data_IF_125756113621
#
_entry.id   IF_125756113621
#
_cell.length_a   1.000
_cell.length_b   1.000
_cell.length_c   1.000
_cell.angle_alpha   90.00
_cell.angle_beta   90.00
_cell.angle_gamma   90.00
#
_symmetry.space_group_name_H-M   'P 1'
#
loop_
_entity.id
_entity.type
_entity.pdbx_description
1 polymer ?
#
# COMPACT_ATOMS: atom_id res chain seq x y z
N UNK A 1 41.37 -29.26 39.13
CA UNK A 1 39.98 -29.31 38.70
C UNK A 1 39.27 -27.96 38.00
N UNK A 2 38.67 -27.92 37.14
CA UNK A 2 38.30 -26.52 36.49
C UNK A 2 36.48 -26.66 36.65
N UNK A 3 35.83 -25.67 37.03
CA UNK A 3 34.69 -25.36 37.31
C UNK A 3 34.39 -24.07 37.40
N UNK A 4 34.74 -23.35 36.50
CA UNK A 4 33.54 -21.38 36.37
C UNK A 4 32.16 -21.98 35.77
N UNK A 5 31.34 -21.80 36.35
CA UNK A 5 29.71 -21.87 36.05
C UNK A 5 29.61 -20.39 36.11
N UNK A 6 30.22 -19.71 34.79
CA UNK A 6 29.21 -18.32 34.61
C UNK A 6 28.09 -18.63 34.44
N UNK A 7 27.09 -17.25 34.92
CA UNK A 7 25.51 -17.55 34.30
C UNK A 7 25.50 -16.35 33.61
N UNK A 8 26.01 -17.11 32.32
CA UNK A 8 25.44 -16.33 31.08
C UNK A 8 24.35 -16.20 30.33
N UNK A 9 23.31 -15.78 31.68
CA UNK A 9 21.86 -14.84 31.35
C UNK A 9 21.91 -14.35 29.99
N UNK A 10 22.20 -14.76 29.04
CA UNK A 10 22.16 -13.80 27.45
C UNK A 10 20.89 -13.94 27.67
N UNK A 11 20.20 -12.58 28.13
CA UNK A 11 19.10 -11.77 28.01
C UNK A 11 18.92 -11.33 26.23
N UNK A 12 18.02 -12.40 25.96
CA UNK A 12 17.82 -12.39 24.05
C UNK A 12 16.37 -11.24 24.39
N UNK A 13 17.06 -9.73 24.65
CA UNK A 13 16.26 -8.55 23.99
C UNK A 13 16.27 -8.56 22.36
N UNK A 14 15.94 -10.13 21.56
CA UNK A 14 16.02 -9.65 20.30
C UNK A 14 15.65 -8.32 19.39
N UNK A 15 16.66 -7.04 19.79
CA UNK A 15 16.04 -6.40 18.69
C UNK A 15 16.15 -6.79 17.36
N UNK A 16 15.44 -7.61 17.14
CA UNK A 16 15.08 -7.57 15.33
C UNK A 16 14.93 -5.93 14.17
N UNK A 17 16.17 -5.66 13.95
CA UNK A 17 16.15 -4.59 13.02
C UNK A 17 16.15 -5.61 12.04
N UNK A 18 15.23 -5.56 10.95
CA UNK A 18 14.77 -6.09 9.26
C UNK A 18 14.85 -5.36 8.62
N UNK A 19 15.24 -5.84 7.51
CA UNK A 19 15.39 -4.90 5.97
C UNK A 19 14.33 -5.61 5.04
N UNK A 20 13.39 -4.68 4.91
CA UNK A 20 12.57 -5.07 3.68
C UNK A 20 12.54 -4.97 2.23
N UNK A 21 12.72 -5.21 1.18
CA UNK A 21 12.62 -4.95 -0.38
C UNK A 21 11.35 -5.04 -0.41
N UNK A 22 10.58 -3.94 -1.36
CA UNK A 22 9.62 -4.05 -1.96
C UNK A 22 9.86 -3.45 -3.35
N UNK A 23 9.57 -4.58 -4.49
CA UNK A 23 9.47 -3.80 -5.67
C UNK A 23 7.40 -3.87 -6.18
N UNK A 24 7.61 -2.51 -6.70
CA UNK A 24 6.07 -2.14 -7.67
C UNK A 24 5.98 -2.13 -8.39
N UNK A 25 5.11 -2.32 -9.46
CA UNK A 25 4.57 -2.19 -11.02
C UNK A 25 2.94 -1.44 -10.97
N UNK A 26 2.43 -0.77 -11.41
CA UNK A 26 1.79 0.14 -11.41
C UNK A 26 1.21 0.48 -13.21
N UNK A 27 0.30 0.01 -13.59
CA UNK A 27 -0.41 0.20 -15.23
C UNK A 27 -1.29 1.02 -15.48
N UNK A 28 -1.63 2.70 -15.04
CA UNK A 28 -2.58 3.32 -15.15
C UNK A 28 -2.73 3.82 -16.48
N UNK A 29 -4.16 4.34 -17.11
CA UNK A 29 -4.74 4.13 -18.19
C UNK A 29 -6.21 5.17 -18.41
N UNK A 30 -5.91 6.16 -19.27
CA UNK A 30 -7.17 7.35 -19.42
C UNK A 30 -7.17 7.75 -20.54
N UNK A 31 -8.89 7.99 -20.79
CA UNK A 31 -9.48 8.33 -21.71
C UNK A 31 -9.96 9.54 -21.50
N UNK A 32 -10.45 10.19 -20.56
CA UNK A 32 -11.36 11.17 -19.91
C UNK A 32 -10.52 11.65 -18.71
N UNK A 33 -11.41 13.16 -18.58
CA UNK A 33 -11.19 14.08 -17.35
C UNK A 33 -12.04 14.18 -16.51
N UNK A 34 -12.20 14.74 -15.43
CA UNK A 34 -13.10 15.62 -15.15
C UNK A 34 -12.71 16.88 -14.95
N UNK A 35 -13.62 18.08 -15.20
CA UNK A 35 -13.16 18.57 -15.89
C UNK A 35 -13.21 19.84 -14.62
N UNK A 36 -13.44 21.50 -14.10
CA UNK A 36 -13.51 22.46 -13.19
C UNK A 36 -14.88 22.35 -12.44
N UNK A 37 -15.62 21.74 -13.28
CA UNK A 37 -17.38 21.34 -12.64
C UNK A 37 -17.08 20.23 -12.42
N UNK A 38 -16.61 19.24 -12.45
CA UNK A 38 -16.77 17.79 -11.73
C UNK A 38 -16.97 16.97 -12.44
N UNK A 39 -17.32 17.55 -13.72
CA UNK A 39 -18.04 16.79 -14.78
C UNK A 39 -17.07 15.89 -15.68
N UNK A 40 -17.85 14.70 -15.94
CA UNK A 40 -16.93 13.96 -17.37
C UNK A 40 -16.96 14.28 -18.81
N UNK A 41 -15.25 15.00 -19.37
CA UNK A 41 -15.27 15.28 -20.39
C UNK A 41 -14.10 14.59 -21.07
N UNK A 42 -14.46 13.48 -22.04
CA UNK A 42 -13.61 12.68 -22.88
C UNK A 42 -12.32 13.26 -23.57
N UNK A 43 -11.35 12.93 -23.65
CA UNK A 43 -10.47 13.78 -24.31
C UNK A 43 -10.31 13.44 -25.85
N UNK A 44 -11.26 12.98 -26.04
CA UNK A 44 -11.91 12.76 -27.60
C UNK A 44 -11.48 11.98 -28.77
N UNK A 45 -11.78 11.45 -29.85
CA UNK A 45 -11.68 9.49 -30.67
C UNK A 45 -9.97 9.60 -30.51
N UNK A 46 -9.59 9.07 -30.00
CA UNK A 46 -8.30 8.50 -30.54
C UNK A 46 -6.92 9.20 -29.36
N UNK A 47 -7.31 10.13 -29.04
CA UNK A 47 -6.80 10.48 -27.31
C UNK A 47 -6.41 9.40 -26.25
N UNK A 48 -5.13 9.14 -25.44
CA UNK A 48 -5.19 8.32 -24.34
C UNK A 48 -4.15 9.28 -23.72
N UNK A 49 -3.80 8.54 -22.15
CA UNK A 49 -2.67 8.53 -21.66
C UNK A 49 -2.75 7.25 -21.11
N UNK A 50 -0.93 6.74 -20.93
CA UNK A 50 -0.91 5.27 -20.62
C UNK A 50 0.16 5.80 -19.20
N UNK A 51 0.62 5.19 -18.26
CA UNK A 51 2.00 5.32 -17.14
C UNK A 51 1.97 3.87 -16.81
N UNK A 52 3.05 3.52 -16.78
CA UNK A 52 3.68 2.69 -16.54
C UNK A 52 4.74 2.33 -15.52
N UNK A 53 4.50 2.88 -13.81
CA UNK A 53 5.20 3.27 -12.78
C UNK A 53 5.68 1.61 -12.63
N UNK A 54 7.46 1.90 -12.17
CA UNK A 54 8.72 0.61 -11.66
C UNK A 54 8.90 1.55 -10.23
N UNK A 55 8.75 0.46 -8.90
CA UNK A 55 9.51 1.56 -7.95
C UNK A 55 9.98 0.00 -6.93
N UNK A 56 10.98 0.88 -6.33
CA UNK A 56 11.90 -0.27 -5.85
C UNK A 56 11.89 0.54 -4.52
N UNK A 57 11.38 -0.17 -3.43
CA UNK A 57 11.64 0.26 -2.08
C UNK A 57 12.61 -0.39 -0.90
N UNK A 58 13.16 0.28 -0.09
CA UNK A 58 13.98 -0.54 1.11
C UNK A 58 14.00 0.06 2.09
N UNK A 59 13.07 -0.78 3.34
CA UNK A 59 12.69 -0.37 4.55
C UNK A 59 13.76 -1.02 5.50
N UNK A 60 14.49 0.23 6.04
CA UNK A 60 14.65 -0.36 7.67
C UNK A 60 13.90 -0.29 8.77
N UNK A 61 13.82 -1.25 9.41
CA UNK A 61 13.32 -1.26 10.70
C UNK A 61 14.30 -1.38 11.76
N UNK A 62 14.47 0.01 12.64
CA UNK A 62 15.55 0.07 13.84
C UNK A 62 14.95 -0.65 14.84
N UNK A 63 13.94 -0.53 14.99
CA UNK A 63 13.31 -1.16 16.65
C UNK A 63 11.73 -1.35 16.04
N UNK A 64 10.64 -1.92 17.06
CA UNK A 64 9.78 -2.33 17.27
C UNK A 64 8.67 -1.02 16.95
N UNK A 65 9.45 0.13 17.14
CA UNK A 65 8.62 1.43 17.25
C UNK A 65 9.34 2.65 15.84
N UNK A 66 9.66 1.94 15.05
CA UNK A 66 10.85 2.99 14.17
C UNK A 66 11.51 2.17 12.64
N UNK A 67 10.38 2.67 11.51
CA UNK A 67 10.97 2.39 10.12
C UNK A 67 11.52 3.32 9.84
N UNK A 68 12.51 3.25 8.65
CA UNK A 68 12.62 4.19 7.68
C UNK A 68 13.10 3.57 6.59
N UNK A 69 12.36 4.47 5.48
CA UNK A 69 12.59 4.61 3.51
C UNK A 69 13.57 4.62 3.00
N UNK A 70 13.99 3.98 2.40
CA UNK A 70 14.59 4.52 0.80
C UNK A 70 14.30 4.01 -0.64
N UNK A 71 13.56 4.84 -1.76
CA UNK A 71 13.15 4.23 -2.95
C UNK A 71 13.76 4.82 -3.77
N UNK A 72 13.04 4.56 -5.38
CA UNK A 72 13.53 5.19 -6.48
C UNK A 72 12.36 5.05 -7.42
N UNK A 73 11.83 5.60 -8.35
CA UNK A 73 10.88 5.42 -9.43
C UNK A 73 11.20 5.51 -10.34
N UNK A 74 10.97 4.84 -11.54
CA UNK A 74 10.88 4.73 -12.77
C UNK A 74 9.67 4.77 -13.56
N UNK A 75 9.47 5.77 -14.56
CA UNK A 75 8.29 5.77 -15.14
C UNK A 75 8.32 6.00 -16.42
N UNK A 76 7.32 5.08 -17.38
CA UNK A 76 7.19 4.80 -19.13
C UNK A 76 5.73 5.33 -19.19
N UNK A 77 6.02 6.65 -19.70
CA UNK A 77 4.14 7.07 -20.15
C UNK A 77 4.43 6.94 -21.97
N UNK A 78 2.82 6.74 -22.55
CA UNK A 78 2.67 7.14 -23.56
C UNK A 78 0.99 7.86 -23.34
N UNK A 79 1.50 8.74 -24.71
CA UNK A 79 -0.06 9.48 -24.88
C UNK A 79 -0.47 9.91 -26.70
N UNK A 80 -1.17 10.24 -26.77
CA UNK A 80 -1.65 10.40 -28.13
C UNK A 80 -2.87 11.78 -28.26
N UNK A 81 -2.32 12.58 -29.31
CA UNK A 81 -3.62 13.66 -29.48
C UNK A 81 -4.07 13.48 -30.48
N UNK A 82 -4.78 12.66 -31.64
CA UNK A 82 -4.91 12.14 -32.66
C UNK A 82 -4.67 12.40 -33.95
N UNK A 83 -2.91 13.15 -33.45
CA UNK A 83 -1.87 13.36 -34.59
C UNK A 83 -0.61 12.55 -34.15
N UNK A 84 -0.21 12.78 -33.14
CA UNK A 84 0.76 12.00 -32.80
C UNK A 84 0.64 11.03 -31.77
N UNK A 85 1.44 9.88 -31.41
CA UNK A 85 1.75 9.26 -30.34
C UNK A 85 3.28 9.42 -29.84
N UNK A 86 3.16 10.13 -28.27
CA UNK A 86 4.35 9.99 -27.59
C UNK A 86 4.52 9.24 -27.18
N UNK A 87 6.10 9.18 -26.28
CA UNK A 87 6.20 8.23 -25.04
C UNK A 87 7.46 8.58 -24.81
N UNK A 88 7.76 8.48 -23.24
CA UNK A 88 9.01 9.02 -22.85
C UNK A 88 9.21 8.04 -21.46
N UNK A 89 10.75 7.88 -21.08
CA UNK A 89 11.04 7.04 -19.92
C UNK A 89 12.11 7.73 -18.92
N UNK A 90 11.84 8.54 -18.13
CA UNK A 90 12.70 8.66 -17.03
C UNK A 90 12.93 8.47 -15.83
N UNK A 91 13.61 8.03 -14.97
CA UNK A 91 13.68 7.97 -13.61
C UNK A 91 12.17 9.28 -12.94
N UNK A 92 11.72 8.80 -12.42
CA UNK A 92 10.54 10.09 -11.67
C UNK A 92 10.90 10.26 -10.31
N UNK A 93 11.57 9.93 -9.40
CA UNK A 93 11.81 10.49 -8.28
C UNK A 93 12.80 9.77 -7.32
N UNK A 94 12.93 10.42 -6.09
CA UNK A 94 14.02 9.30 -5.19
C UNK A 94 13.10 9.60 -4.02
N UNK A 95 12.59 8.46 -3.45
CA UNK A 95 11.96 8.41 -2.49
C UNK A 95 12.76 8.46 -0.70
N UNK A 96 12.17 9.54 -0.03
CA UNK A 96 12.83 9.06 1.71
C UNK A 96 11.81 9.32 2.71
N UNK A 97 11.48 8.28 3.30
CA UNK A 97 10.32 8.02 4.27
C UNK A 97 11.11 7.89 5.53
N UNK A 98 10.01 8.19 6.68
CA UNK A 98 10.34 7.18 8.00
C UNK A 98 9.08 7.67 8.79
N UNK A 99 9.11 6.12 9.92
CA UNK A 99 7.81 6.46 10.09
C UNK A 99 8.25 6.11 11.63
N UNK A 100 6.87 6.28 12.63
CA UNK A 100 6.78 6.05 14.06
C UNK A 100 5.46 6.12 14.37
N UNK A 101 5.17 4.30 15.16
CA UNK A 101 3.88 3.05 15.12
C UNK A 101 3.81 3.02 16.32
N UNK A 102 2.38 2.96 17.29
CA UNK A 102 2.45 2.32 18.13
C UNK A 102 0.76 1.92 18.72
N UNK A 103 1.42 0.77 19.20
CA UNK A 103 0.22 -0.17 19.83
C UNK A 103 -0.93 0.61 20.41
N UNK A 104 -2.38 0.46 19.75
CA UNK A 104 -3.60 0.70 21.24
C UNK A 104 -4.28 -0.26 21.52
N UNK A 105 -5.20 -0.29 22.08
CA UNK A 105 -6.30 -1.92 22.75
C UNK A 105 -6.73 -2.38 21.70
N UNK A 106 -7.16 -1.81 20.45
CA UNK A 106 -8.42 -2.13 19.40
C UNK A 106 -7.47 -2.24 18.19
N UNK A 107 -6.22 -1.94 17.68
CA UNK A 107 -5.62 -1.97 16.80
C UNK A 107 -4.28 -0.99 17.00
N UNK A 108 -4.25 0.07 16.06
CA UNK A 108 -2.71 0.18 15.85
C UNK A 108 -2.60 1.54 15.29
N UNK A 109 -1.86 2.91 15.98
CA UNK A 109 -1.46 4.34 15.64
C UNK A 109 -0.16 4.33 14.87
N UNK A 110 0.19 4.97 13.86
CA UNK A 110 1.09 5.28 13.18
C UNK A 110 1.37 6.90 12.69
N UNK A 111 2.31 7.63 12.89
CA UNK A 111 2.75 8.89 12.24
C UNK A 111 3.97 8.88 11.35
N UNK A 112 3.85 9.48 10.16
CA UNK A 112 5.35 9.72 9.75
C UNK A 112 5.14 10.44 8.28
N UNK A 113 6.55 10.41 7.67
CA UNK A 113 6.39 11.48 6.52
C UNK A 113 6.96 10.63 5.17
N UNK A 114 6.46 10.83 3.97
CA UNK A 114 6.90 10.40 2.84
C UNK A 114 7.00 11.44 1.95
N UNK A 115 8.55 11.90 1.64
CA UNK A 115 9.07 12.26 0.77
C UNK A 115 10.00 12.34 -0.88
N UNK A 116 9.33 12.75 -1.95
CA UNK A 116 9.50 12.55 -3.17
C UNK A 116 10.52 13.72 -3.29
N UNK A 117 11.50 13.49 -4.03
CA UNK A 117 12.64 14.70 -4.56
C UNK A 117 12.34 13.72 -5.99
N UNK A 118 11.80 14.92 -7.06
CA UNK A 118 11.88 14.92 -8.04
C UNK A 118 13.15 15.09 -9.30
N UNK A 119 13.31 13.74 -10.07
CA UNK A 119 14.59 13.88 -10.55
C UNK A 119 14.58 14.45 -12.30
N UNK A 120 13.49 15.31 -12.45
CA UNK A 120 13.31 16.00 -13.84
C UNK A 120 12.26 17.37 -12.88
N UNK A 121 12.24 18.03 -14.39
CA UNK A 121 11.33 19.14 -13.92
C UNK A 121 10.97 18.99 -15.22
N UNK A 122 9.49 19.71 -15.29
CA UNK A 122 8.54 19.46 -16.81
C UNK A 122 8.36 20.66 -17.42
N UNK A 123 9.66 20.49 -18.73
CA UNK A 123 9.97 21.59 -19.56
C UNK A 123 8.62 21.67 -20.55
N UNK A 124 7.82 22.99 -20.18
CA UNK A 124 6.73 23.58 -21.49
C UNK A 124 6.84 23.24 -23.03
N UNK A 125 7.95 22.85 -23.23
CA UNK A 125 8.28 23.45 -24.37
C UNK A 125 8.50 21.41 -25.20
N UNK A 126 8.35 20.58 -24.01
CA UNK A 126 8.73 18.88 -24.87
C UNK A 126 7.98 18.73 -25.60
N UNK A 127 8.15 17.89 -26.49
CA UNK A 127 6.85 17.11 -27.19
C UNK A 127 7.03 15.50 -26.84
N UNK A 128 7.63 15.09 -25.50
CA UNK A 128 8.02 14.10 -24.93
C UNK A 128 6.64 13.94 -23.58
N UNK A 129 6.09 12.66 -23.84
CA UNK A 129 4.99 12.23 -22.90
C UNK A 129 5.40 12.74 -21.14
N UNK A 130 4.44 13.00 -20.35
CA UNK A 130 4.66 13.10 -18.95
C UNK A 130 5.18 12.27 -18.48
N UNK A 131 6.37 12.13 -17.36
CA UNK A 131 6.11 10.50 -16.63
C UNK A 131 5.76 11.13 -15.24
N UNK A 132 5.34 12.12 -14.47
CA UNK A 132 5.40 12.50 -13.47
C UNK A 132 4.86 13.87 -13.19
N UNK A 133 4.63 14.72 -12.08
CA UNK A 133 4.44 15.96 -11.79
C UNK A 133 5.59 17.00 -12.41
N UNK A 134 6.98 16.38 -12.24
CA UNK A 134 8.14 17.55 -12.44
C UNK A 134 8.42 18.17 -10.87
N UNK A 135 8.25 17.91 -10.28
CA UNK A 135 7.77 18.75 -8.60
C UNK A 135 8.23 17.68 -7.32
N UNK A 136 8.75 17.96 -6.82
CA UNK A 136 9.20 17.49 -5.15
C UNK A 136 8.23 17.69 -4.08
N UNK A 137 7.79 16.57 -3.51
CA UNK A 137 7.05 16.87 -2.65
C UNK A 137 7.10 16.26 -0.92
N UNK A 138 6.44 16.68 0.38
CA UNK A 138 6.90 16.18 1.17
C UNK A 138 5.05 15.78 1.80
N UNK A 139 5.09 14.54 1.56
CA UNK A 139 3.87 14.60 2.55
C UNK A 139 4.20 13.75 4.12
N UNK A 140 3.35 14.28 4.98
CA UNK A 140 3.08 13.72 6.31
C UNK A 140 2.06 13.34 6.72
N UNK A 141 1.97 12.24 7.15
CA UNK A 141 0.47 11.69 7.75
C UNK A 141 0.22 10.82 8.77
N UNK A 142 -0.37 10.68 9.19
CA UNK A 142 -1.39 9.80 10.29
C UNK A 142 -2.01 9.12 10.00
N UNK A 143 -2.10 7.64 10.31
CA UNK A 143 -3.09 6.52 10.17
C UNK A 143 -3.19 5.28 11.06
N UNK A 144 -4.42 4.99 11.39
CA UNK A 144 -5.12 4.07 12.13
C UNK A 144 -5.67 2.97 12.07
N UNK A 145 -5.27 1.57 12.62
CA UNK A 145 -6.26 0.67 12.08
C UNK A 145 -6.59 0.20 13.56
N UNK A 146 -8.19 -0.43 13.34
CA UNK A 146 -9.02 -0.67 13.51
C UNK A 146 -9.39 -2.78 13.39
N UNK A 147 -9.28 -3.36 14.66
CA UNK A 147 -9.36 -4.83 13.92
C UNK A 147 -10.97 -4.97 15.29
N UNK A 148 -11.30 -5.54 14.17
CA UNK A 148 -12.92 -5.63 14.96
C UNK A 148 -12.79 -7.14 14.63
N UNK A 149 -12.81 -7.94 15.73
CA UNK A 149 -12.51 -9.64 16.17
C UNK A 149 -11.44 -9.68 15.47
N UNK A 150 -12.11 -11.12 15.02
CA UNK A 150 -10.66 -12.35 14.27
C UNK A 150 -10.41 -11.68 12.75
N UNK A 151 -11.30 -11.06 12.08
CA UNK A 151 -11.46 -11.10 10.95
C UNK A 151 -11.80 -10.09 9.70
N UNK A 152 -12.17 -8.93 10.85
CA UNK A 152 -12.64 -7.57 10.13
C UNK A 152 -11.65 -6.65 10.23
N UNK A 153 -10.89 -5.80 9.63
CA UNK A 153 -10.09 -4.67 10.24
C UNK A 153 -11.15 -3.63 9.44
N UNK A 154 -10.63 -1.93 9.72
CA UNK A 154 -10.72 -1.00 9.23
C UNK A 154 -9.71 -0.11 8.80
N UNK A 155 -8.96 0.30 7.96
CA UNK A 155 -7.96 1.13 7.75
C UNK A 155 -7.99 2.56 7.49
N UNK A 156 -7.80 3.20 7.99
CA UNK A 156 -8.20 4.70 7.80
C UNK A 156 -6.55 5.74 7.75
N UNK A 157 -6.68 6.58 6.80
CA UNK A 157 -5.34 7.35 7.21
C UNK A 157 -5.46 8.60 7.04
N UNK A 158 -5.44 10.09 7.15
CA UNK A 158 -5.24 11.39 6.92
C UNK A 158 -3.96 11.80 6.71
N UNK A 159 -3.38 13.30 5.82
CA UNK A 159 -2.19 13.63 5.49
C UNK A 159 -2.21 15.04 4.75
N UNK A 160 -0.93 15.46 4.53
CA UNK A 160 -0.96 16.50 4.28
C UNK A 160 0.24 16.83 3.27
N UNK A 161 -0.16 17.18 1.60
CA UNK A 161 1.15 17.06 1.29
C UNK A 161 2.01 18.07 0.68
N UNK A 162 2.66 18.79 1.12
CA UNK A 162 3.40 20.40 0.59
C UNK A 162 3.76 19.89 -1.02
N UNK A 163 3.86 21.06 -2.01
CA UNK A 163 4.51 20.44 -3.38
C UNK A 163 5.28 21.67 -3.65
N UNK A 164 6.17 21.42 -4.47
CA UNK A 164 7.33 22.15 -5.08
C UNK A 164 6.51 23.02 -6.13
N UNK A 165 7.43 23.74 -6.86
CA UNK A 165 7.23 24.20 -8.41
C UNK A 165 5.78 24.81 -8.83
N UNK A 166 5.15 25.93 -7.28
CA UNK A 166 3.83 26.37 -7.80
C UNK A 166 2.66 25.46 -7.25
N UNK A 167 2.85 24.59 -6.78
CA UNK A 167 1.65 23.57 -6.98
C UNK A 167 0.79 23.80 -5.58
N UNK A 168 -0.61 23.86 -5.85
CA UNK A 168 -1.16 23.83 -4.51
C UNK A 168 -1.09 22.58 -3.50
N UNK A 169 -0.74 22.67 -2.28
CA UNK A 169 -0.99 21.63 -1.44
C UNK A 169 -2.17 20.93 -1.24
N UNK A 170 -1.84 19.80 -1.23
CA UNK A 170 -3.21 18.57 -0.89
C UNK A 170 -3.45 18.13 0.61
N UNK A 171 -4.75 17.87 0.65
CA UNK A 171 -5.04 16.89 1.80
C UNK A 171 -5.67 15.57 1.37
N UNK A 172 -4.95 14.36 2.42
CA UNK A 172 -5.22 13.59 1.77
C UNK A 172 -5.56 12.42 2.50
N UNK A 173 -6.49 11.39 2.02
CA UNK A 173 -7.87 10.94 2.93
C UNK A 173 -7.21 9.46 2.54
N UNK A 174 -7.67 8.24 3.07
CA UNK A 174 -7.62 6.81 2.76
C UNK A 174 -8.93 6.33 3.64
N UNK A 175 -9.10 5.51 3.64
CA UNK A 175 -9.90 4.40 4.47
C UNK A 175 -10.82 2.88 3.70
N UNK A 176 -10.45 1.89 4.08
CA UNK A 176 -10.76 0.72 3.61
C UNK A 176 -11.08 -0.67 4.64
N UNK A 177 -12.53 -0.95 4.35
CA UNK A 177 -12.91 -2.49 5.17
C UNK A 177 -11.74 -3.73 4.56
N UNK A 178 -11.19 -3.75 5.53
CA UNK A 178 -10.34 -5.17 5.36
C UNK A 178 -11.25 -6.88 5.75
N UNK A 179 -10.83 -7.48 4.70
CA UNK A 179 -11.36 -8.72 5.08
C UNK A 179 -10.16 -9.73 5.66
N UNK A 180 -9.92 -10.50 6.86
CA UNK A 180 -9.08 -11.06 7.10
C UNK A 180 -8.87 -12.65 7.17
N UNK A 181 -8.46 -13.28 6.06
CA UNK A 181 -8.46 -14.41 5.54
C UNK A 181 -7.25 -15.27 5.41
N UNK A 182 -6.19 -15.04 6.42
CA UNK A 182 -4.85 -15.83 6.32
C UNK A 182 -4.66 -17.06 5.81
N UNK A 183 -3.95 -17.32 4.68
CA UNK A 183 -2.87 -16.58 4.34
C UNK A 183 -3.47 -15.36 2.98
N UNK A 184 -4.63 -15.16 3.05
CA UNK A 184 -5.23 -13.93 2.39
C UNK A 184 -5.87 -12.74 2.81
N UNK A 185 -5.79 -11.65 2.64
CA UNK A 185 -6.45 -10.43 2.83
C UNK A 185 -7.08 -10.02 1.96
N UNK A 186 -8.22 -9.42 1.51
CA UNK A 186 -8.83 -8.93 0.69
C UNK A 186 -9.63 -7.36 1.23
N UNK A 187 -9.67 -6.47 0.46
CA UNK A 187 -10.02 -5.04 0.71
C UNK A 187 -10.86 -4.47 0.01
N UNK A 188 -11.50 -3.08 0.38
CA UNK A 188 -12.45 -2.55 -0.44
C UNK A 188 -12.38 -1.15 0.45
N UNK A 189 -12.28 -0.27 -0.27
CA UNK A 189 -12.04 1.16 -0.04
C UNK A 189 -11.94 2.25 -0.63
N UNK A 190 -12.03 3.34 0.00
CA UNK A 190 -11.30 5.07 -1.03
C UNK A 190 -10.21 5.45 -0.43
N UNK A 191 -9.72 6.00 -1.94
CA UNK A 191 -8.35 6.73 -1.92
C UNK A 191 -8.77 8.45 -2.19
N UNK A 192 -8.54 9.00 -1.36
CA UNK A 192 -9.25 10.65 -2.45
C UNK A 192 -7.68 11.50 -1.81
N UNK A 193 -7.73 12.80 -2.59
CA UNK A 193 -7.30 14.43 -2.47
C UNK A 193 -7.61 15.02 -2.51
N UNK A 194 -7.76 16.12 -2.23
CA UNK A 194 -8.11 17.46 -2.77
C UNK A 194 -7.38 18.86 -2.30
N UNK A 195 -6.97 19.86 -3.41
CA UNK A 195 -6.56 21.25 -3.25
C UNK A 195 -6.81 21.66 -1.78
N UNK A 196 -5.89 22.45 -1.16
CA UNK A 196 -6.17 23.22 0.04
C UNK A 196 -5.35 24.59 0.08
N UNK A 197 -4.80 24.57 -0.59
CA UNK A 197 -3.73 26.07 -1.03
C UNK A 197 -4.26 26.15 -2.57
N UNK A 198 -4.21 27.69 -3.25
CA UNK A 198 -4.18 27.80 -4.38
C UNK A 198 -2.61 27.71 -5.07
N UNK A 199 -3.29 27.31 -6.12
CA UNK A 199 -1.91 26.92 -7.34
C UNK A 199 -1.65 28.23 -7.78
N UNK A 200 -0.13 28.61 -7.75
CA UNK A 200 0.23 29.58 -8.58
C UNK A 200 -0.53 30.46 -9.56
N UNK A 201 -0.53 29.04 -11.34
CA UNK A 201 -1.53 29.17 -11.86
C UNK A 201 -2.91 29.51 -11.74
N UNK A 202 -3.35 29.38 -11.17
CA UNK A 202 -5.08 29.17 -10.45
C UNK A 202 -5.57 30.31 -11.81
N UNK A 203 -4.89 31.71 -11.45
CA UNK A 203 -5.22 32.53 -12.30
C UNK A 203 -5.23 32.25 -14.22
N UNK A 204 -4.21 31.48 -14.39
CA UNK A 204 -3.72 31.02 -15.68
C UNK A 204 -3.82 29.87 -15.98
N UNK A 205 -4.53 29.54 -16.00
CA UNK A 205 -4.64 27.67 -15.79
C UNK A 205 -4.61 27.07 -17.28
N UNK A 206 -4.84 27.71 -18.41
CA UNK A 206 -4.56 27.29 -19.75
C UNK A 206 -2.52 27.60 -19.81
N UNK A 207 -2.07 27.92 -19.25
CA UNK A 207 -0.76 27.87 -19.53
C UNK A 207 -0.01 26.48 -18.93
N UNK A 208 -0.86 25.96 -18.40
CA UNK A 208 -0.74 24.08 -17.92
C UNK A 208 -1.60 23.41 -18.92
N UNK A 209 -2.71 23.58 -18.97
CA UNK A 209 -3.49 23.20 -19.93
C UNK A 209 -3.24 22.73 -21.45
N UNK A 210 -2.80 23.98 -21.97
CA UNK A 210 -1.65 23.34 -23.15
C UNK A 210 -0.88 22.43 -23.25
N UNK A 211 0.14 22.51 -21.91
CA UNK A 211 1.13 21.47 -22.01
C UNK A 211 0.61 20.09 -21.64
N UNK A 212 -0.74 19.96 -21.27
CA UNK A 212 -1.37 18.53 -20.40
C UNK A 212 -2.07 17.95 -22.14
N UNK A 213 -2.33 19.28 -22.97
CA UNK A 213 -3.18 19.16 -24.51
C UNK A 213 -1.76 18.52 -25.56
N UNK A 214 -0.59 19.22 -25.59
CA UNK A 214 0.21 18.53 -26.33
C UNK A 214 0.91 17.19 -25.83
N UNK A 215 0.94 17.07 -24.39
CA UNK A 215 1.76 15.87 -24.11
C UNK A 215 1.52 15.15 -23.44
N UNK A 216 0.56 15.22 -22.45
CA UNK A 216 -0.60 14.40 -21.92
C UNK A 216 -1.92 13.85 -23.07
N UNK A 217 -1.48 14.39 -24.35
CA UNK A 217 -3.05 13.77 -25.12
C UNK A 217 -4.26 14.52 -24.17
N UNK A 218 -4.08 15.70 -24.07
CA UNK A 218 -5.79 16.39 -22.69
C UNK A 218 -5.07 15.74 -21.54
N UNK A 219 -4.44 15.05 -20.85
CA UNK A 219 -5.41 13.97 -19.55
C UNK A 219 -4.77 15.04 -18.58
N UNK A 220 -5.58 15.09 -17.06
CA UNK A 220 -4.82 15.56 -16.35
C UNK A 220 -4.66 14.91 -15.10
N UNK A 221 -3.69 13.79 -15.57
CA UNK A 221 -2.92 13.47 -14.91
C UNK A 221 -1.86 13.28 -13.83
N UNK A 222 -0.82 14.63 -14.36
CA UNK A 222 -0.28 15.28 -14.45
C UNK A 222 -0.03 16.73 -14.60
N UNK A 223 0.48 18.10 -13.87
CA UNK A 223 0.55 18.94 -14.22
C UNK A 223 -0.27 19.60 -13.83
N UNK A 224 -1.82 19.47 -13.75
CA UNK A 224 -2.95 20.37 -13.29
C UNK A 224 -2.86 21.19 -11.78
N UNK A 225 -3.87 21.86 -12.03
CA UNK A 225 -3.88 22.95 -11.54
C UNK A 225 -4.90 22.64 -10.22
N UNK A 226 -4.52 23.49 -9.08
CA UNK A 226 -6.10 22.83 -8.13
C UNK A 226 -6.31 21.83 -8.27
N UNK A 227 -6.23 20.61 -8.13
CA UNK A 227 -6.48 19.11 -8.39
C UNK A 227 -7.05 18.80 -7.27
N UNK A 228 -7.91 17.83 -7.20
CA UNK A 228 -9.01 16.83 -6.37
C UNK A 228 -9.09 15.52 -6.88
N UNK A 229 -9.55 14.53 -6.13
CA UNK A 229 -9.72 13.24 -6.65
C UNK A 229 -10.66 12.17 -5.91
N UNK A 230 -11.32 11.82 -6.04
CA UNK A 230 -11.69 10.19 -5.40
C UNK A 230 -11.85 8.60 -5.90
N UNK A 231 -11.27 7.84 -5.48
CA UNK A 231 -10.37 6.67 -6.17
C UNK A 231 -11.44 5.42 -5.68
N UNK A 232 -12.05 4.30 -6.04
CA UNK A 232 -12.63 3.31 -5.68
C UNK A 232 -11.78 2.31 -5.71
N UNK A 233 -11.00 1.39 -4.64
CA UNK A 233 -9.81 0.46 -4.12
C UNK A 233 -10.29 -0.30 -4.09
N UNK A 234 -9.72 -1.43 -4.68
CA UNK A 234 -9.79 -3.30 -4.67
C UNK A 234 -8.66 -3.85 -4.50
N UNK A 235 -8.04 -4.49 -3.16
CA UNK A 235 -6.76 -5.45 -3.45
C UNK A 235 -6.41 -6.39 -2.58
N UNK A 236 -5.53 -7.36 -3.07
CA UNK A 236 -5.44 -8.64 -2.02
C UNK A 236 -4.33 -9.05 -1.93
N UNK A 237 -4.38 -8.90 -0.68
CA UNK A 237 -2.39 -9.50 -0.20
C UNK A 237 -2.56 -10.95 0.24
N UNK A 238 -1.41 -11.65 -0.80
CA UNK A 238 -1.11 -12.92 -0.34
C UNK A 238 0.16 -13.78 0.41
N UNK A 239 0.38 -14.25 1.51
CA UNK A 239 1.93 -14.51 1.65
C UNK A 239 2.31 -16.03 1.48
N UNK A 240 3.05 -16.20 1.09
CA UNK A 240 3.46 -17.37 0.29
C UNK A 240 4.29 -17.64 1.09
N UNK A 241 4.88 -16.79 2.25
CA UNK A 241 5.53 -17.24 3.20
C UNK A 241 5.98 -16.99 4.43
N UNK A 242 6.67 -16.71 5.58
CA UNK A 242 7.19 -15.96 6.36
C UNK A 242 8.06 -14.78 6.07
N UNK A 243 8.41 -15.01 4.87
CA UNK A 243 9.36 -13.98 4.00
C UNK A 243 9.37 -13.09 2.89
N UNK A 244 7.96 -13.82 1.96
CA UNK A 244 7.61 -13.67 0.97
C UNK A 244 6.32 -13.05 0.89
N UNK A 245 5.48 -12.52 0.52
CA UNK A 245 4.49 -12.06 -0.50
C UNK A 245 4.37 -11.08 -1.70
N UNK A 246 3.05 -11.32 -1.84
CA UNK A 246 2.74 -10.06 -2.57
C UNK A 246 1.15 -9.51 -2.51
N UNK A 247 0.72 -8.18 -3.34
CA UNK A 247 -0.55 -7.13 -3.65
C UNK A 247 -0.77 -7.58 -4.95
N UNK A 248 -1.83 -7.72 -5.35
CA UNK A 248 -2.80 -6.93 -6.63
C UNK A 248 -3.67 -5.95 -6.24
N UNK A 249 -4.16 -5.30 -7.09
CA UNK A 249 -5.21 -4.62 -7.00
C UNK A 249 -5.62 -3.77 -8.29
N UNK A 250 -6.85 -3.07 -7.76
CA UNK A 250 -7.34 -2.48 -8.72
C UNK A 250 -7.92 -1.07 -8.30
N UNK A 251 -7.47 -0.03 -9.15
CA UNK A 251 -8.13 1.50 -8.75
C UNK A 251 -8.89 2.26 -9.64
N UNK A 252 -10.11 3.22 -9.54
CA UNK A 252 -10.75 3.73 -10.62
C UNK A 252 -11.18 4.93 -10.01
N UNK A 253 -10.63 5.98 -10.66
CA UNK A 253 -11.55 7.17 -10.41
C UNK A 253 -12.76 7.11 -10.58
N UNK A 254 -13.78 7.88 -9.02
CA UNK A 254 -15.29 7.89 -8.71
C UNK A 254 -15.73 9.33 -9.33
N UNK A 255 -15.19 9.98 -9.31
CA UNK A 255 -15.36 12.05 -8.89
C UNK A 255 -13.90 12.46 -9.06
N UNK A 256 -13.80 13.59 -9.46
CA UNK A 256 -12.83 14.57 -9.20
C UNK A 256 -13.25 15.86 -9.93
N UNK A 257 -11.98 17.20 -9.51
CA UNK A 257 -12.28 18.36 -10.34
C UNK A 257 -10.52 18.53 -10.53
N UNK A 258 -10.68 18.73 -11.96
CA UNK A 258 -9.06 19.43 -12.69
C UNK A 258 -8.34 17.86 -12.51
N UNK A 259 -8.94 16.80 -12.82
CA UNK A 259 -8.21 15.28 -12.87
C UNK A 259 -8.71 14.67 -13.52
N UNK A 260 -7.50 13.56 -14.30
CA UNK A 260 -7.77 12.36 -15.18
C UNK A 260 -8.87 11.55 -14.27
N UNK A 261 -9.63 11.25 -15.54
CA UNK A 261 -10.32 9.91 -14.73
C UNK A 261 -10.58 8.49 -15.46
N UNK A 262 -9.70 7.80 -15.08
CA UNK A 262 -8.91 6.88 -15.02
C UNK A 262 -8.90 5.70 -14.51
N UNK A 263 -8.37 4.31 -14.83
CA UNK A 263 -8.25 3.15 -13.90
C UNK A 263 -6.44 2.74 -13.80
N UNK A 264 -6.21 2.09 -13.04
CA UNK A 264 -5.04 1.41 -12.82
C UNK A 264 -5.38 -0.30 -12.64
N UNK A 265 -4.15 -1.03 -12.75
CA UNK A 265 -4.12 -1.97 -11.98
C UNK A 265 -2.77 -2.64 -11.53
N UNK A 266 -2.73 -2.96 -10.22
CA UNK A 266 -1.38 -2.63 -9.70
C UNK A 266 -0.89 -4.01 -8.97
N UNK A 267 0.37 -4.25 -8.99
CA UNK A 267 1.12 -5.51 -8.51
C UNK A 267 2.32 -4.80 -7.60
N UNK A 268 2.28 -5.42 -6.03
CA UNK A 268 3.63 -5.35 -5.54
C UNK A 268 3.92 -6.90 -4.93
N UNK A 269 5.85 -6.75 -5.14
CA UNK A 269 6.01 -8.13 -4.59
C UNK A 269 7.28 -7.73 -3.00
N UNK A 270 7.24 -8.17 -2.38
CA UNK A 270 7.50 -8.15 -1.16
C UNK A 270 8.41 -9.35 -0.49
N UNK A 271 9.63 -9.07 0.14
CA UNK A 271 10.87 -9.59 0.59
C UNK A 271 11.74 -9.32 1.97
N UNK A 272 11.63 -9.95 2.99
CA UNK A 272 12.04 -9.48 4.08
C UNK A 272 13.14 -10.53 4.36
N UNK A 273 14.17 -9.64 4.91
CA UNK A 273 15.50 -10.12 5.56
C UNK A 273 15.74 -10.03 6.90
N UNK A 274 15.26 -10.82 8.03
CA UNK A 274 15.32 -10.77 9.12
C UNK A 274 14.05 -10.21 10.00
N UNK A 275 14.01 -10.77 11.37
CA UNK A 275 12.16 -10.74 11.91
C UNK A 275 12.14 -11.93 11.82
N UNK A 276 11.10 -12.39 12.70
CA UNK A 276 9.80 -13.66 12.91
C UNK A 276 8.74 -13.06 11.91
N UNK A 277 8.24 -11.92 12.19
CA UNK A 277 7.00 -11.65 12.02
C UNK A 277 6.41 -11.03 10.74
N UNK A 278 6.65 -11.37 9.86
CA UNK A 278 7.10 -10.62 8.47
C UNK A 278 5.43 -11.64 7.63
N UNK A 279 5.15 -12.65 8.02
CA UNK A 279 3.72 -12.81 7.43
C UNK A 279 2.51 -12.24 7.97
N UNK A 280 2.85 -11.57 9.58
CA UNK A 280 1.69 -10.73 9.92
C UNK A 280 2.05 -9.60 9.55
N UNK A 281 2.79 -8.65 9.26
CA UNK A 281 3.05 -7.41 8.76
C UNK A 281 2.93 -7.17 7.16
N UNK A 282 3.15 -8.49 6.19
CA UNK A 282 3.19 -8.79 4.82
C UNK A 282 0.76 -8.88 4.86
N UNK A 283 0.26 -8.98 5.75
CA UNK A 283 -0.79 -9.04 5.76
C UNK A 283 -1.48 -8.33 7.47
N UNK A 284 -2.19 -7.44 7.00
CA UNK A 284 -1.79 -6.02 8.18
C UNK A 284 -3.07 -6.87 9.08
N UNK A 285 -2.44 -6.45 10.36
CA UNK A 285 -3.41 -7.91 11.51
C UNK A 285 -3.18 -6.74 13.01
N UNK A 286 -2.38 -5.53 12.73
CA UNK A 286 -1.34 -5.28 13.83
C UNK A 286 -0.83 -3.85 13.98
N UNK A 287 0.19 -3.22 13.52
CA UNK A 287 0.74 -1.77 13.94
C UNK A 287 1.97 -1.30 13.40
N UNK A 288 2.19 -0.72 12.01
CA UNK A 288 3.55 -1.17 11.06
C UNK A 288 3.30 -2.20 9.79
N UNK A 289 2.87 -2.33 8.72
CA UNK A 289 2.49 -3.06 7.83
C UNK A 289 3.14 -2.98 6.33
N UNK A 290 2.40 -3.70 5.42
CA UNK A 290 2.28 -4.16 3.89
C UNK A 290 1.34 -3.88 3.10
N UNK A 291 0.12 -3.42 4.01
CA UNK A 291 -0.21 -1.95 3.70
C UNK A 291 0.54 -0.69 3.92
N UNK A 292 1.55 -1.05 4.15
CA UNK A 292 2.66 0.40 3.44
C UNK A 292 2.37 0.58 2.03
N UNK A 293 1.28 -0.03 1.21
CA UNK A 293 0.70 -0.47 0.40
C UNK A 293 -0.84 0.32 -0.51
N UNK A 294 -1.05 1.68 0.86
CA UNK A 294 -2.23 2.16 0.13
C UNK A 294 -2.41 3.75 -0.25
N UNK A 295 -1.82 4.46 0.59
CA UNK A 295 -2.06 6.05 0.08
C UNK A 295 -2.42 6.89 -1.26
N UNK A 296 -2.77 7.75 -1.17
CA UNK A 296 -2.32 9.03 -2.04
C UNK A 296 -1.50 10.02 -1.91
N UNK A 297 -0.20 9.89 -2.71
CA UNK A 297 0.20 9.12 -3.24
C UNK A 297 1.71 8.45 -2.39
N UNK A 298 1.13 7.00 -1.99
CA UNK A 298 2.14 6.18 -1.34
C UNK A 298 2.50 6.15 -0.10
N UNK A 299 2.36 5.42 0.98
CA UNK A 299 1.31 4.52 1.59
C UNK A 299 1.21 4.45 2.83
N UNK A 300 0.55 3.25 3.73
CA UNK A 300 0.17 2.85 5.12
C UNK A 300 0.33 1.50 5.91
N UNK A 301 -0.15 1.39 7.46
CA UNK A 301 -0.35 0.23 8.00
C UNK A 301 0.65 -0.69 9.00
N UNK A 302 0.17 -1.67 9.40
CA UNK A 302 0.44 -2.75 10.49
C UNK A 302 1.48 -3.92 11.23
N UNK A 303 2.41 -4.13 11.98
CA UNK A 303 3.07 -4.97 13.31
C UNK A 303 2.52 -6.00 14.82
N UNK A 304 3.29 -6.82 14.93
CA UNK A 304 2.85 -7.86 15.91
C UNK A 304 1.52 -7.86 16.71
N UNK A 305 1.11 -9.16 17.32
CA UNK A 305 1.45 -10.87 16.51
C UNK A 305 0.88 -11.62 17.34
N UNK A 306 0.34 -12.78 16.88
CA UNK A 306 0.19 -13.93 17.33
C UNK A 306 0.39 -15.47 16.59
N UNK A 307 1.04 -16.51 17.63
CA UNK A 307 2.09 -17.45 16.45
C UNK A 307 1.21 -18.55 16.52
N UNK A 308 0.66 -18.91 14.97
CA UNK A 308 -0.06 -20.04 14.57
C UNK A 308 1.08 -20.98 14.46
N UNK A 309 2.33 -20.99 14.04
CA UNK A 309 3.04 -22.13 12.96
C UNK A 309 3.57 -22.77 14.66
N UNK A 310 2.75 -23.36 15.33
CA UNK A 310 2.99 -24.69 16.19
C UNK A 310 2.85 -26.12 15.26
N UNK A 311 4.40 -26.56 15.49
CA UNK A 311 3.96 -27.95 14.28
C UNK A 311 3.72 -28.92 15.12
N UNK A 312 2.24 -29.97 14.39
CA UNK A 312 1.53 -30.55 14.96
C UNK A 312 1.97 -31.52 15.75
N UNK A 313 1.44 -31.51 17.23
CA UNK A 313 2.15 -31.82 17.90
C UNK A 313 1.29 -33.47 18.04
N UNK A 314 1.94 -34.53 17.87
CA UNK A 314 2.28 -35.81 17.80
C UNK A 314 1.00 -36.62 18.26
N UNK A 315 -0.56 -36.51 17.60
CA UNK A 315 -1.05 -37.45 18.30
C UNK A 315 -1.37 -38.35 18.67
N UNK A 316 -1.37 -38.59 20.47
CA UNK A 316 -0.97 -39.64 21.10
C UNK A 316 -2.53 -41.11 20.79
N UNK A 317 -1.57 -42.20 20.66
CA UNK A 317 -2.40 -43.29 19.85
C UNK A 317 -3.27 -43.49 21.29
N UNK A 318 -4.38 -43.44 20.89
CA UNK A 318 -5.37 -43.83 21.82
C UNK A 318 -5.28 -45.33 22.17
N UNK A 319 -4.54 -46.07 23.76
CA UNK A 319 -5.02 -46.90 24.13
C UNK A 319 -6.64 -47.94 23.82
N UNK A 320 -6.57 -48.87 23.23
CA UNK A 320 -7.69 -49.46 23.00
C UNK A 320 -8.31 -49.86 23.92
N UNK A 321 -9.25 -49.45 25.08
CA UNK A 321 -10.28 -49.96 26.19
C UNK A 321 -10.67 -51.31 25.58
N UNK A 322 -10.04 -52.52 26.08
CA UNK A 322 -10.79 -53.74 26.10
C UNK A 322 -12.00 -53.51 26.85
N UNK A 323 -13.09 -53.79 26.23
CA UNK A 323 -14.48 -54.00 27.26
C UNK A 323 -14.12 -55.50 27.71
N UNK A 324 -14.98 -55.41 29.22
CA UNK A 324 -14.67 -56.40 29.61
C UNK A 324 -16.10 -57.69 29.08
N UNK A 325 -15.45 -58.97 28.66
CA UNK A 325 -16.19 -59.86 28.68
C UNK A 325 -17.69 -60.46 29.48
N UNK A 326 -19.21 -59.97 28.67
CA UNK A 326 -19.92 -60.32 29.46
C UNK A 326 -19.83 -61.72 30.38
N UNK A 327 -20.12 -62.27 31.33
CA UNK A 327 -20.18 -63.39 31.89
C UNK A 327 -21.43 -64.11 30.88
N UNK A 328 -21.97 -65.43 30.47
CA UNK A 328 -23.52 -65.48 30.45
C UNK A 328 -23.58 -66.07 31.64
N UNK A 329 -25.00 -65.64 31.71
CA UNK A 329 -25.52 -66.06 32.93
C UNK A 329 -26.03 -67.59 32.58
N UNK A 330 -26.38 -68.30 33.25
CA UNK A 330 -26.69 -69.64 33.29
C UNK A 330 -28.18 -69.53 33.75
N UNK A 331 -28.84 -70.10 33.09
CA UNK A 331 -30.51 -70.41 33.31
C UNK A 331 -30.65 -71.07 34.90
N UNK A 332 -31.71 -70.98 35.57
CA UNK A 332 -31.65 -71.43 37.11
C UNK A 332 -33.30 -71.77 36.55
N UNK A 333 -33.62 -73.08 36.03
CA UNK A 333 -35.05 -73.80 35.72
C UNK A 333 -34.60 -75.05 36.66
N UNK A 334 -35.34 -75.60 37.41
CA UNK A 334 -35.62 -76.36 38.37
C UNK A 334 -35.26 -75.73 39.84
N UNK A 335 -35.95 -75.16 40.32
CA UNK A 335 -36.90 -76.04 41.89
C UNK A 335 -38.28 -74.60 42.21
N UNK A 336 -38.88 -75.70 42.66
CA UNK A 336 -40.07 -75.32 42.72
C UNK A 336 -41.22 -74.66 41.81
#
# INVERSE_FOLDING_TARGET
MLRIFAFLIVSQSVFASSWQAAYLFDFYSTEANYNTLEEEESLGTGKFYELYTQRLDLYYRYNKNWRVLIGSELNYARSSDNIDERSNFLPNNLNLGAEWGMPTKYGNFSIGNNNYFSLFNVDANTDEALVGEGASLIHLYGMYQLQIGNRLGLHTKIGYMSRTDGRSDLSTYEANLRLITMPLILAIGVEAYTSITDDELVNSQITRDNVTENVNGGSYHFYSVNPSRMDLVLWGNYAFSESVAARIGYKSSLSGNNTSKGSSIFFNFYVNFGGNDFANEALGMNGYSIDEFGDFKILADEYKEEKYFEKPKKKKRRRRIRRPRRKKLKSIEDDI
#
